data_IF_673633762612
#
_entry.id   IF_673633762612
#
_cell.length_a   1.000
_cell.length_b   1.000
_cell.length_c   1.000
_cell.angle_alpha   90.00
_cell.angle_beta   90.00
_cell.angle_gamma   90.00
#
_symmetry.space_group_name_H-M   'P 1'
#
loop_
_entity.id
_entity.type
_entity.pdbx_description
1 polymer ?
#
# COMPACT_ATOMS: atom_id res chain seq x y z
N UNK A 1 38.73 -25.47 -9.56
CA UNK A 1 38.42 -24.01 -8.88
C UNK A 1 39.48 -23.48 -8.81
N UNK A 2 39.59 -21.99 -9.17
CA UNK A 2 41.07 -21.15 -9.05
C UNK A 2 40.33 -20.29 -7.33
N UNK A 3 41.43 -19.89 -7.38
CA UNK A 3 41.16 -19.43 -5.59
C UNK A 3 40.54 -18.47 -5.43
N UNK A 4 40.17 -17.35 -6.43
CA UNK A 4 38.92 -16.75 -6.28
C UNK A 4 38.13 -17.31 -6.21
N UNK A 5 37.31 -17.89 -6.54
CA UNK A 5 36.75 -18.92 -6.59
C UNK A 5 36.03 -19.94 -5.28
N UNK A 6 37.36 -20.36 -4.50
CA UNK A 6 36.97 -20.94 -3.42
C UNK A 6 36.64 -19.69 -2.52
N UNK A 7 37.18 -18.28 -2.39
CA UNK A 7 37.18 -17.10 -1.50
C UNK A 7 35.99 -17.10 -1.81
N UNK A 8 35.14 -16.78 -2.71
CA UNK A 8 33.71 -16.42 -3.28
C UNK A 8 32.86 -17.26 -2.72
N UNK A 9 33.02 -18.53 -2.80
CA UNK A 9 31.95 -19.57 -2.38
C UNK A 9 31.90 -19.61 -0.75
N UNK A 10 33.27 -19.18 0.10
CA UNK A 10 33.45 -19.26 1.34
C UNK A 10 32.70 -17.81 1.71
N UNK A 11 33.00 -16.79 1.28
CA UNK A 11 31.86 -15.49 1.55
C UNK A 11 30.72 -15.65 1.70
N UNK A 12 30.23 -16.51 0.58
CA UNK A 12 28.82 -16.71 0.29
C UNK A 12 28.36 -17.38 1.04
N UNK A 13 28.86 -18.90 1.28
CA UNK A 13 28.77 -19.91 2.57
C UNK A 13 28.37 -18.93 4.11
N UNK A 14 29.24 -17.98 4.27
CA UNK A 14 29.34 -17.21 5.39
C UNK A 14 27.96 -16.44 5.67
N UNK A 15 27.81 -15.50 5.11
CA UNK A 15 26.16 -14.94 5.05
C UNK A 15 25.06 -15.80 4.75
N UNK A 16 25.03 -16.68 4.32
CA UNK A 16 24.24 -17.84 4.42
C UNK A 16 23.76 -17.99 5.55
N UNK A 17 24.24 -18.76 6.30
CA UNK A 17 24.53 -18.82 7.76
C UNK A 17 24.19 -18.11 9.27
N UNK A 18 24.48 -16.81 8.68
CA UNK A 18 24.25 -15.90 9.60
C UNK A 18 22.92 -15.34 9.76
N UNK A 19 21.73 -15.52 8.43
CA UNK A 19 20.93 -15.39 8.34
C UNK A 19 19.95 -16.10 9.48
N UNK A 20 20.12 -17.42 9.72
CA UNK A 20 18.80 -18.16 10.26
C UNK A 20 18.86 -18.33 11.78
N UNK A 21 19.57 -16.95 12.18
CA UNK A 21 19.25 -17.24 13.62
C UNK A 21 18.55 -15.90 14.78
N UNK A 22 18.32 -15.05 13.75
CA UNK A 22 17.58 -14.19 14.03
C UNK A 22 16.28 -14.09 13.83
N UNK A 23 15.24 -15.15 14.91
CA UNK A 23 14.18 -15.25 15.02
C UNK A 23 13.15 -13.87 15.69
N UNK A 24 13.15 -12.82 14.67
CA UNK A 24 12.46 -11.49 14.78
C UNK A 24 11.02 -12.26 15.38
N UNK A 25 10.10 -11.85 16.64
CA UNK A 25 9.35 -11.86 17.32
C UNK A 25 8.32 -11.03 16.50
N UNK A 26 7.33 -11.43 15.78
CA UNK A 26 6.28 -11.06 15.19
C UNK A 26 5.50 -9.34 16.17
N UNK A 27 6.50 -8.41 16.45
CA UNK A 27 5.51 -7.36 16.70
C UNK A 27 5.42 -6.26 15.60
N UNK A 28 4.54 -5.50 15.88
CA UNK A 28 3.87 -4.51 14.99
C UNK A 28 4.85 -3.87 15.51
N UNK A 29 4.91 -2.27 14.48
CA UNK A 29 5.95 -1.71 14.30
C UNK A 29 5.41 -0.61 15.50
N UNK A 30 6.01 0.16 16.43
CA UNK A 30 5.41 1.18 17.69
C UNK A 30 5.08 2.28 16.67
N UNK A 31 4.05 2.93 17.01
CA UNK A 31 3.32 3.86 16.86
C UNK A 31 4.44 5.37 15.96
N UNK A 32 5.90 5.52 17.08
CA UNK A 32 6.59 6.75 16.58
C UNK A 32 7.62 5.95 15.14
N UNK A 33 7.40 4.86 15.39
CA UNK A 33 8.62 4.22 14.21
C UNK A 33 6.84 3.88 13.32
N UNK A 34 6.02 3.89 13.00
CA UNK A 34 5.13 3.95 12.35
C UNK A 34 4.90 5.23 11.60
N UNK A 35 4.69 6.56 12.73
CA UNK A 35 4.77 7.66 11.99
C UNK A 35 5.88 8.47 11.47
N UNK A 36 7.46 7.94 11.80
CA UNK A 36 8.78 7.83 11.28
C UNK A 36 8.72 7.30 10.15
N UNK A 37 8.02 6.30 9.76
CA UNK A 37 8.06 5.59 8.51
C UNK A 37 7.09 5.99 7.76
N UNK A 38 6.48 6.86 7.86
CA UNK A 38 5.21 7.76 7.00
C UNK A 38 6.12 8.52 6.58
N UNK A 39 6.55 9.02 7.20
CA UNK A 39 7.56 10.57 6.99
C UNK A 39 8.86 10.30 6.15
N UNK A 40 9.98 9.80 6.83
CA UNK A 40 10.98 9.76 6.36
C UNK A 40 11.27 7.93 5.33
N UNK A 41 10.65 7.26 5.42
CA UNK A 41 11.35 5.58 5.12
C UNK A 41 9.64 5.47 3.43
N UNK A 42 9.76 6.01 2.35
CA UNK A 42 9.08 6.20 1.73
C UNK A 42 8.32 5.23 0.80
N UNK A 43 9.64 3.92 1.13
CA UNK A 43 9.50 2.84 0.48
C UNK A 43 8.66 1.23 1.42
N UNK A 44 9.06 1.95 2.75
CA UNK A 44 8.75 0.88 4.08
C UNK A 44 6.67 1.04 3.07
N UNK A 45 6.42 -0.40 3.36
CA UNK A 45 4.92 -0.88 3.50
C UNK A 45 4.41 -0.28 4.70
N UNK A 46 3.47 -0.05 4.28
CA UNK A 46 2.87 0.53 5.91
C UNK A 46 1.31 -0.91 5.36
N UNK A 47 0.90 -1.83 6.93
CA UNK A 47 -0.26 -2.14 6.57
C UNK A 47 -1.35 -1.72 7.25
N UNK A 48 -2.24 -1.44 7.04
CA UNK A 48 -3.82 -0.83 7.57
C UNK A 48 -4.75 -1.60 7.62
N UNK A 49 -5.23 -2.51 9.09
CA UNK A 49 -6.26 -3.02 9.05
C UNK A 49 -7.72 -2.53 8.86
N UNK A 50 -8.69 -2.49 7.94
CA UNK A 50 -9.83 -1.96 7.75
C UNK A 50 -11.03 -2.54 9.24
N UNK A 51 -10.93 -1.32 9.93
CA UNK A 51 -12.26 -1.23 11.04
C UNK A 51 -11.72 -2.56 12.25
N UNK A 52 -10.26 -2.89 11.76
CA UNK A 52 -9.98 -3.81 12.90
C UNK A 52 -10.29 -5.34 11.90
N UNK A 53 -10.18 -6.39 13.14
CA UNK A 53 -10.01 -7.69 12.73
C UNK A 53 -11.72 -8.12 13.26
N UNK A 54 -12.48 -7.31 11.41
CA UNK A 54 -13.83 -8.28 11.61
C UNK A 54 -14.19 -9.81 10.92
N UNK A 55 -13.41 -10.46 10.59
CA UNK A 55 -13.16 -11.73 10.40
C UNK A 55 -13.62 -12.72 12.29
N UNK A 56 -13.08 -12.22 13.18
CA UNK A 56 -13.39 -12.61 14.36
C UNK A 56 -14.14 -11.24 15.46
N UNK A 57 -14.37 -10.13 15.22
CA UNK A 57 -14.49 -9.50 16.15
C UNK A 57 -15.89 -8.31 15.12
N UNK A 58 -16.47 -7.54 15.76
CA UNK A 58 -17.14 -6.23 15.39
C UNK A 58 -16.22 -5.48 14.56
N UNK A 59 -16.37 -4.65 13.67
CA UNK A 59 -15.57 -4.10 12.94
C UNK A 59 -16.12 -2.31 13.95
N UNK A 60 -15.14 -1.46 13.69
CA UNK A 60 -14.63 -0.68 14.97
C UNK A 60 -14.68 -1.53 16.62
N UNK A 61 -15.10 -2.39 16.78
CA UNK A 61 -14.64 -2.58 18.15
C UNK A 61 -13.41 -2.26 18.56
N UNK A 62 -13.71 -2.37 20.31
CA UNK A 62 -12.01 -2.15 20.61
C UNK A 62 -10.79 -3.74 20.15
N UNK A 63 -12.21 -4.87 20.70
CA UNK A 63 -11.57 -6.22 20.06
C UNK A 63 -10.88 -6.68 18.89
N UNK A 64 -11.56 -5.83 18.26
CA UNK A 64 -11.06 -5.93 16.45
C UNK A 64 -9.78 -5.08 16.38
N UNK A 65 -9.79 -4.11 17.13
CA UNK A 65 -8.64 -3.34 17.24
C UNK A 65 -7.43 -4.04 17.47
N UNK A 66 -7.54 -4.41 18.68
CA UNK A 66 -6.53 -4.85 19.83
C UNK A 66 -5.78 -6.40 18.71
N UNK A 67 -7.04 -7.20 18.26
CA UNK A 67 -6.68 -8.35 17.28
C UNK A 67 -5.75 -7.79 16.12
N UNK A 68 -6.40 -7.03 15.54
CA UNK A 68 -5.42 -6.27 14.33
C UNK A 68 -4.05 -5.86 14.86
N UNK A 69 -3.61 -5.41 15.69
CA UNK A 69 -2.57 -4.90 16.02
C UNK A 69 -1.78 -6.37 16.76
N UNK A 70 -2.10 -7.21 17.31
CA UNK A 70 -1.83 -8.19 17.35
C UNK A 70 -1.42 -9.09 16.00
N UNK A 71 -2.00 -9.09 14.91
CA UNK A 71 -1.83 -9.82 13.61
C UNK A 71 -1.12 -9.10 13.05
N UNK A 72 -0.53 -7.45 13.06
CA UNK A 72 0.81 -6.75 12.88
C UNK A 72 0.50 -5.69 12.12
N UNK A 73 -0.84 -5.37 12.72
CA UNK A 73 -0.69 -4.05 11.59
C UNK A 73 -0.31 -2.91 12.34
N UNK A 74 0.57 -2.30 11.51
CA UNK A 74 1.08 -0.56 11.51
C UNK A 74 0.15 0.24 11.97
N UNK A 75 -1.02 0.60 11.22
CA UNK A 75 -2.07 1.36 11.71
C UNK A 75 -3.67 0.60 11.61
N UNK A 76 -4.62 0.90 12.45
CA UNK A 76 -5.93 0.00 12.06
C UNK A 76 -6.44 1.49 11.87
N UNK A 77 -7.76 1.39 10.37
CA UNK A 77 -8.63 2.04 9.97
C UNK A 77 -9.74 2.12 11.30
N UNK A 78 -10.18 3.64 11.72
CA UNK A 78 -11.52 3.42 11.88
C UNK A 78 -12.33 4.34 11.99
N UNK A 79 -13.67 4.26 11.46
CA UNK A 79 -14.60 5.09 11.38
C UNK A 79 -15.30 5.90 12.47
N UNK A 80 -15.41 7.33 12.52
CA UNK A 80 -16.14 8.33 13.66
C UNK A 80 -17.64 8.89 13.18
N UNK A 81 -17.89 8.56 14.04
CA UNK A 81 -19.58 9.52 13.98
C UNK A 81 -19.65 10.66 15.26
N UNK A 82 -20.65 11.18 15.36
CA UNK A 82 -20.76 12.22 16.62
C UNK A 82 -22.55 12.00 16.64
N UNK A 83 -22.53 11.36 17.96
CA UNK A 83 -23.86 11.27 18.75
C UNK A 83 -25.05 12.12 18.87
N UNK A 84 -26.04 12.12 19.23
CA UNK A 84 -26.68 13.39 19.36
C UNK A 84 -26.67 14.83 20.19
N UNK A 85 -25.59 14.01 21.17
CA UNK A 85 -25.16 14.77 22.86
C UNK A 85 -23.57 15.18 22.35
N UNK A 86 -22.93 15.11 21.24
CA UNK A 86 -21.78 15.36 20.12
C UNK A 86 -20.44 14.51 21.15
N UNK A 87 -20.72 13.25 21.31
CA UNK A 87 -19.55 12.44 21.51
C UNK A 87 -19.12 11.83 20.54
N UNK A 88 -18.07 11.35 20.10
CA UNK A 88 -17.13 10.85 19.06
C UNK A 88 -17.08 9.48 19.74
N UNK A 89 -18.39 8.70 18.56
CA UNK A 89 -18.13 7.03 19.01
C UNK A 89 -17.60 6.61 17.29
N UNK A 90 -17.00 5.11 17.11
CA UNK A 90 -16.19 4.30 16.04
C UNK A 90 -18.05 3.59 15.39
N UNK A 91 -18.36 3.97 14.27
CA UNK A 91 -19.54 3.81 13.64
C UNK A 91 -19.50 4.02 12.22
N UNK A 92 -19.19 2.71 11.15
CA UNK A 92 -19.46 2.75 9.87
C UNK A 92 -20.51 3.84 9.43
N UNK A 93 -21.41 3.12 9.94
CA UNK A 93 -22.95 3.58 8.95
C UNK A 93 -23.52 5.45 9.79
N UNK A 94 -24.56 5.53 9.31
CA UNK A 94 -25.16 6.85 10.08
C UNK A 94 -26.02 5.94 10.85
N UNK A 95 -27.24 5.19 10.29
CA UNK A 95 -28.10 3.71 11.08
C UNK A 95 -27.32 2.80 11.55
N UNK A 96 -27.97 2.69 13.09
CA UNK A 96 -27.45 1.48 13.66
C UNK A 96 -27.92 0.22 13.35
N UNK A 97 -28.95 0.09 12.35
CA UNK A 97 -29.46 -1.66 11.94
C UNK A 97 -28.65 -2.62 11.71
N UNK A 98 -27.73 -1.70 10.63
CA UNK A 98 -26.49 -3.32 9.89
C UNK A 98 -25.78 -3.55 11.06
N UNK A 99 -25.40 -2.62 12.00
CA UNK A 99 -24.19 -3.27 13.20
C UNK A 99 -24.75 -3.34 14.88
N UNK A 100 -26.02 -3.14 15.17
CA UNK A 100 -26.45 -2.84 16.46
C UNK A 100 -27.81 -3.94 16.67
N UNK A 101 -27.80 -4.16 17.65
CA UNK A 101 -29.39 -4.26 18.24
C UNK A 101 -29.25 -4.68 19.97
N UNK A 102 -30.40 -4.24 20.14
CA UNK A 102 -31.08 -3.83 21.84
C UNK A 102 -30.28 -5.48 22.63
N UNK A 103 -30.92 -5.31 23.58
CA UNK A 103 -30.72 -6.44 24.87
C UNK A 103 -31.50 -7.76 24.46
N UNK A 104 -32.83 -7.71 23.43
CA UNK A 104 -33.47 -8.65 23.35
C UNK A 104 -33.34 -9.24 21.62
N UNK A 105 -32.07 -8.95 21.54
CA UNK A 105 -31.77 -8.78 19.73
C UNK A 105 -32.49 -8.67 18.61
N UNK A 106 -33.29 -7.54 18.65
CA UNK A 106 -33.50 -6.62 17.74
C UNK A 106 -32.80 -5.36 17.13
N UNK A 107 -33.11 -5.62 15.79
CA UNK A 107 -32.34 -4.88 15.05
C UNK A 107 -32.82 -2.90 15.58
N UNK A 108 -31.80 -1.88 15.60
CA UNK A 108 -31.98 -0.81 16.03
C UNK A 108 -32.12 0.48 14.69
N UNK A 109 -33.49 0.42 14.34
CA UNK A 109 -33.52 1.39 13.35
C UNK A 109 -33.15 3.24 13.81
N UNK A 110 -32.53 3.15 14.12
CA UNK A 110 -32.32 4.73 14.48
C UNK A 110 -31.11 5.27 13.81
N UNK A 111 -30.59 6.07 14.22
CA UNK A 111 -29.26 6.88 13.41
C UNK A 111 -28.52 7.19 14.81
N UNK A 112 -26.88 7.21 14.58
CA UNK A 112 -26.55 7.62 15.95
C UNK A 112 -26.29 9.17 15.85
N UNK A 113 -26.77 10.03 15.25
CA UNK A 113 -27.22 11.94 15.52
C UNK A 113 -28.14 11.87 15.54
N UNK A 114 -28.92 11.18 16.14
CA UNK A 114 -30.22 10.83 17.13
C UNK A 114 -30.36 10.30 17.77
N UNK A 115 -29.07 9.95 18.45
CA UNK A 115 -29.21 8.67 19.56
C UNK A 115 -27.83 9.53 20.98
N UNK A 116 -28.31 9.44 22.15
CA UNK A 116 -27.25 9.84 22.94
C UNK A 116 -26.12 8.96 23.59
N UNK A 117 -25.23 8.79 24.07
CA UNK A 117 -24.16 8.19 24.25
C UNK A 117 -24.56 7.10 25.49
N UNK A 118 -25.16 7.29 25.90
CA UNK A 118 -26.33 6.45 27.46
C UNK A 118 -26.88 5.36 26.71
N UNK A 119 -27.77 6.03 25.81
CA UNK A 119 -28.45 5.05 25.03
C UNK A 119 -27.77 3.99 24.28
N UNK A 120 -26.41 4.69 23.33
CA UNK A 120 -25.72 3.97 22.55
C UNK A 120 -25.01 2.62 23.23
N UNK A 121 -24.95 2.86 24.68
CA UNK A 121 -23.58 1.77 25.38
C UNK A 121 -25.06 0.80 25.72
N UNK A 122 -26.44 1.46 25.51
CA UNK A 122 -26.83 -0.12 25.82
C UNK A 122 -27.43 -1.13 24.44
N UNK A 123 -27.00 -0.88 23.72
CA UNK A 123 -26.85 -1.71 22.48
C UNK A 123 -25.73 -2.67 22.34
N UNK A 124 -26.05 -3.37 21.46
CA UNK A 124 -24.91 -4.81 21.37
C UNK A 124 -24.20 -4.54 19.95
N UNK A 125 -23.08 -4.96 19.58
CA UNK A 125 -22.43 -4.88 18.42
C UNK A 125 -22.84 -6.32 17.56
N UNK A 126 -22.98 -6.46 16.49
CA UNK A 126 -22.93 -7.72 15.45
C UNK A 126 -21.82 -7.84 15.15
N UNK A 127 -21.45 -9.32 14.95
CA UNK A 127 -20.19 -9.87 14.67
C UNK A 127 -20.11 -9.71 13.16
N UNK A 128 -18.86 -9.27 13.23
CA UNK A 128 -17.65 -9.35 11.38
C UNK A 128 -18.20 -7.46 10.68
N UNK A 129 -18.46 -7.76 9.76
CA UNK A 129 -19.40 -5.97 9.73
C UNK A 129 -21.11 -6.10 9.57
N UNK A 130 -21.12 -7.29 10.37
CA UNK A 130 -23.01 -6.76 10.90
C UNK A 130 -23.74 -7.21 9.57
N UNK A 131 -24.69 -6.73 9.63
CA UNK A 131 -25.86 -7.47 8.41
C UNK A 131 -27.62 -8.08 9.35
N UNK A 132 -28.17 -8.93 8.62
CA UNK A 132 -29.36 -9.43 8.79
C UNK A 132 -28.82 -10.79 8.89
N UNK A 133 -27.68 -11.26 8.56
CA UNK A 133 -27.15 -12.83 8.96
C UNK A 133 -26.46 -13.22 9.93
N UNK A 134 -25.65 -11.82 10.71
CA UNK A 134 -24.80 -11.62 11.96
C UNK A 134 -25.40 -11.96 13.42
N UNK A 135 -24.69 -12.31 13.96
CA UNK A 135 -25.36 -12.80 15.15
C UNK A 135 -24.74 -11.96 16.46
N UNK A 136 -25.67 -11.30 17.74
CA UNK A 136 -25.14 -10.09 18.21
C UNK A 136 -23.86 -11.01 19.00
N UNK A 137 -23.03 -10.02 19.46
CA UNK A 137 -22.20 -10.03 20.48
C UNK A 137 -22.10 -9.20 21.74
N UNK A 138 -21.07 -9.59 22.86
CA UNK A 138 -21.51 -8.81 23.96
C UNK A 138 -20.54 -7.60 24.20
N UNK A 139 -20.02 -6.99 22.92
CA UNK A 139 -19.50 -6.01 22.36
C UNK A 139 -19.99 -4.75 22.55
N UNK A 140 -19.78 -3.69 22.86
CA UNK A 140 -20.11 -2.55 22.81
C UNK A 140 -19.79 -1.37 21.58
N UNK A 141 -20.39 -0.32 21.21
CA UNK A 141 -19.94 0.99 20.33
C UNK A 141 -19.15 1.54 20.94
N UNK A 142 -17.39 1.64 21.11
CA UNK A 142 -16.56 2.13 21.98
C UNK A 142 -16.98 4.08 21.38
N UNK A 143 -16.84 4.65 22.31
CA UNK A 143 -15.81 6.24 22.10
C UNK A 143 -14.80 6.11 21.45
N UNK A 144 -14.58 6.94 20.86
CA UNK A 144 -13.09 7.51 20.04
C UNK A 144 -11.97 7.70 21.09
N UNK A 145 -11.78 8.50 22.20
CA UNK A 145 -11.62 8.34 23.12
C UNK A 145 -10.61 6.75 24.18
N UNK A 146 -11.98 6.56 23.87
CA UNK A 146 -11.81 4.52 24.84
C UNK A 146 -10.98 3.90 23.94
N UNK A 147 -11.20 3.89 22.36
CA UNK A 147 -10.46 3.51 21.21
C UNK A 147 -8.85 4.17 21.47
N UNK A 148 -8.96 5.21 21.80
CA UNK A 148 -7.05 5.95 21.88
C UNK A 148 -6.49 5.20 23.17
N UNK A 149 -7.47 5.25 24.01
CA UNK A 149 -7.23 4.28 25.47
C UNK A 149 -6.28 3.26 25.09
N UNK A 150 -7.28 2.13 24.41
CA UNK A 150 -6.77 1.01 24.24
C UNK A 150 -5.88 0.64 23.19
N UNK A 151 -4.88 1.42 22.22
CA UNK A 151 -4.26 1.12 21.99
C UNK A 151 -3.39 2.07 22.03
N UNK A 152 -3.00 2.22 23.60
CA UNK A 152 -1.90 3.51 23.79
C UNK A 152 -0.69 2.84 23.36
N UNK A 153 0.20 3.45 22.75
CA UNK A 153 1.59 2.99 22.76
C UNK A 153 1.54 1.88 21.53
N UNK A 154 0.51 1.16 20.98
CA UNK A 154 0.61 0.00 20.62
C UNK A 154 0.39 -0.19 18.70
N UNK A 155 -0.33 0.74 18.37
CA UNK A 155 -0.34 1.53 16.85
C UNK A 155 -1.02 2.77 16.40
N UNK A 156 -1.04 3.35 15.55
CA UNK A 156 -1.75 4.19 14.94
C UNK A 156 -3.20 3.86 14.55
N UNK A 157 -4.17 5.31 14.91
CA UNK A 157 -5.18 5.21 14.19
C UNK A 157 -5.36 5.82 12.61
N UNK A 158 -5.85 5.69 12.08
CA UNK A 158 -6.24 6.16 10.55
C UNK A 158 -7.71 6.05 10.93
N UNK A 159 -8.34 7.72 11.04
CA UNK A 159 -9.30 8.27 11.03
C UNK A 159 -9.78 8.85 10.23
N UNK A 160 -10.86 7.69 9.85
CA UNK A 160 -12.34 8.04 8.30
C UNK A 160 -13.38 9.15 9.09
N UNK A 161 -14.04 9.54 7.94
CA UNK A 161 -14.95 10.67 7.58
C UNK A 161 -14.21 11.90 8.91
N UNK A 162 -13.12 12.27 8.73
CA UNK A 162 -12.49 12.73 9.82
C UNK A 162 -12.82 14.67 9.44
N UNK A 163 -13.35 14.67 8.16
CA UNK A 163 -13.47 16.39 7.81
C UNK A 163 -14.49 16.48 8.47
N UNK A 164 -15.72 15.63 8.33
CA UNK A 164 -16.81 16.19 9.38
C UNK A 164 -16.87 16.60 10.72
N UNK A 165 -15.74 15.82 11.49
CA UNK A 165 -15.63 16.22 12.82
C UNK A 165 -14.40 17.13 13.47
N UNK A 166 -13.50 17.19 12.18
CA UNK A 166 -12.48 17.64 12.20
C UNK A 166 -11.33 18.66 13.20
N UNK A 167 -12.72 19.77 13.80
CA UNK A 167 -12.50 20.39 15.31
C UNK A 167 -12.24 19.79 16.41
N UNK A 168 -13.59 18.76 16.27
CA UNK A 168 -13.22 17.86 17.50
C UNK A 168 -12.77 17.25 17.77
N UNK A 169 -12.36 16.28 16.82
CA UNK A 169 -11.21 15.12 16.66
C UNK A 169 -9.95 15.93 16.78
N UNK A 170 -9.72 17.21 16.68
CA UNK A 170 -8.39 17.89 16.41
C UNK A 170 -8.12 18.41 17.76
N UNK A 171 -9.41 18.63 18.69
CA UNK A 171 -9.52 19.27 20.09
C UNK A 171 -8.97 18.01 21.20
N UNK A 172 -10.05 16.69 20.75
CA UNK A 172 -9.61 15.38 21.36
C UNK A 172 -8.50 15.10 21.50
N UNK A 173 -7.76 14.77 20.29
CA UNK A 173 -6.59 14.73 19.91
C UNK A 173 -5.53 15.16 20.50
N UNK A 174 -5.46 16.89 20.57
CA UNK A 174 -5.00 17.80 21.27
C UNK A 174 -4.59 17.82 23.02
N UNK A 175 -5.70 17.80 23.43
CA UNK A 175 -5.80 17.67 24.56
C UNK A 175 -5.59 16.53 25.79
N UNK A 176 -5.43 15.05 24.93
CA UNK A 176 -5.02 13.95 25.61
C UNK A 176 -3.72 13.40 24.72
N UNK A 177 -3.12 14.33 24.33
CA UNK A 177 -1.37 14.71 24.30
C UNK A 177 -1.42 13.35 22.25
N UNK A 178 -2.68 12.96 22.02
CA UNK A 178 -2.50 12.16 20.79
C UNK A 178 -2.57 12.08 19.30
N UNK A 179 -1.77 13.56 19.13
CA UNK A 179 -2.01 13.99 17.79
C UNK A 179 -0.83 13.15 16.57
N UNK A 180 0.01 12.60 17.93
CA UNK A 180 0.94 12.01 16.61
C UNK A 180 1.06 10.23 16.76
N UNK A 181 -0.46 9.97 17.28
CA UNK A 181 -0.56 8.67 17.31
C UNK A 181 -1.58 8.35 16.33
N UNK A 182 -2.39 9.65 15.82
CA UNK A 182 -3.48 9.63 14.97
C UNK A 182 -3.27 9.99 13.65
N UNK A 183 -3.66 9.68 12.28
CA UNK A 183 -3.79 10.27 11.47
C UNK A 183 -5.18 10.41 10.90
N UNK A 184 -5.47 11.53 10.20
CA UNK A 184 -7.31 12.13 9.49
C UNK A 184 -6.62 11.85 7.94
N UNK A 185 -8.32 11.02 7.77
CA UNK A 185 -8.34 10.90 6.95
C UNK A 185 -9.48 12.13 6.34
N UNK A 186 -8.91 12.74 5.55
CA UNK A 186 -9.71 14.36 5.15
C UNK A 186 -10.48 14.18 3.85
N UNK A 187 -11.16 14.36 3.85
CA UNK A 187 -12.72 14.21 2.08
C UNK A 187 -13.05 15.78 2.04
N UNK A 188 -11.58 16.52 1.59
CA UNK A 188 -11.93 17.91 1.13
C UNK A 188 -10.78 18.44 0.23
N UNK A 189 -10.88 19.33 -0.16
CA UNK A 189 -10.18 19.98 -1.27
C UNK A 189 -8.96 20.76 -0.61
N UNK A 190 -7.71 20.68 -1.48
CA UNK A 190 -6.48 21.18 -1.25
C UNK A 190 -6.50 22.64 -0.60
N UNK A 191 -7.49 23.60 -1.07
CA UNK A 191 -7.40 24.35 0.11
C UNK A 191 -8.34 25.04 1.28
N UNK A 192 -8.98 23.91 1.27
CA UNK A 192 -9.66 23.95 2.16
C UNK A 192 -9.02 22.80 3.02
N UNK A 193 -7.96 22.05 3.32
CA UNK A 193 -7.20 21.27 3.80
C UNK A 193 -6.01 22.38 4.79
N UNK A 194 -5.37 22.72 3.31
CA UNK A 194 -4.23 23.88 4.05
C UNK A 194 -4.94 25.09 4.47
N UNK A 195 -6.01 25.46 4.44
CA UNK A 195 -6.62 26.42 5.19
C UNK A 195 -6.92 25.99 6.67
N UNK A 196 -7.51 24.81 6.56
CA UNK A 196 -7.63 24.38 8.03
C UNK A 196 -6.70 23.89 8.78
N UNK A 197 -5.15 23.64 8.58
CA UNK A 197 -4.01 23.50 8.76
C UNK A 197 -3.16 24.33 9.18
N UNK A 198 -2.76 25.22 8.73
CA UNK A 198 -2.94 26.68 8.93
C UNK A 198 -3.13 27.31 9.77
N UNK A 199 -4.15 27.28 11.00
CA UNK A 199 -4.69 27.33 11.94
C UNK A 199 -4.11 26.59 13.06
N UNK A 200 -3.68 25.56 13.15
CA UNK A 200 -3.36 24.68 13.83
C UNK A 200 -2.05 24.89 14.49
N UNK A 201 -2.38 25.15 15.87
CA UNK A 201 -1.28 25.33 16.98
C UNK A 201 0.01 23.76 16.57
N UNK A 202 -0.43 22.70 16.67
CA UNK A 202 0.12 21.33 16.56
C UNK A 202 -0.34 20.53 15.58
N UNK A 203 0.68 20.43 14.13
CA UNK A 203 0.29 20.16 12.74
C UNK A 203 0.12 18.12 13.42
N UNK A 204 -1.19 17.66 13.01
CA UNK A 204 -1.75 16.72 12.85
C UNK A 204 -1.24 15.98 11.68
N UNK A 205 -1.15 14.74 11.44
CA UNK A 205 -0.86 13.61 10.48
C UNK A 205 -2.18 13.65 9.18
N UNK A 206 -1.96 13.87 7.99
CA UNK A 206 -3.12 13.95 7.35
C UNK A 206 -3.05 13.14 6.19
N UNK A 207 -3.76 12.35 5.74
CA UNK A 207 -4.03 11.79 4.48
C UNK A 207 -5.13 12.42 3.82
N UNK A 208 -5.13 13.01 2.34
CA UNK A 208 -6.06 13.24 1.67
C UNK A 208 -6.80 12.30 0.56
N UNK A 209 -8.23 12.26 0.86
CA UNK A 209 -8.67 10.97 -0.29
C UNK A 209 -9.00 11.85 -1.45
N UNK A 210 -8.77 11.54 -2.55
CA UNK A 210 -8.92 11.39 -4.10
C UNK A 210 -10.02 10.22 -4.37
N UNK A 211 -11.24 10.76 -5.09
CA UNK A 211 -12.33 9.48 -5.33
C UNK A 211 -12.50 10.35 -7.07
N UNK A 212 -11.75 9.50 -8.36
CA UNK A 212 -12.45 9.99 -9.50
C UNK A 212 -11.41 9.19 -10.61
N UNK A 213 -12.03 9.31 -11.77
CA UNK A 213 -12.44 8.12 -12.49
C UNK A 213 -10.97 8.87 -13.72
N UNK A 214 -10.43 10.48 -13.30
CA UNK A 214 -10.49 11.40 -14.65
C UNK A 214 -9.02 11.65 -14.58
N UNK A 215 -8.17 10.79 -14.77
CA UNK A 215 -6.54 10.21 -14.84
C UNK A 215 -5.88 11.40 -14.55
N UNK A 216 -6.14 12.79 -15.36
CA UNK A 216 -5.36 14.39 -15.30
C UNK A 216 -6.15 15.29 -14.07
N UNK A 217 -6.91 14.30 -13.75
CA UNK A 217 -7.94 14.96 -12.32
C UNK A 217 -6.67 14.62 -11.44
N UNK A 218 -6.90 12.81 -11.47
CA UNK A 218 -5.94 12.17 -10.20
C UNK A 218 -4.04 12.72 -10.24
N UNK A 219 -3.52 13.16 -11.33
CA UNK A 219 -2.17 14.00 -11.61
C UNK A 219 -2.33 15.65 -10.96
N UNK A 220 -3.19 16.05 -11.34
CA UNK A 220 -3.33 17.38 -10.44
C UNK A 220 -3.69 17.34 -9.32
N UNK A 221 -4.67 16.79 -8.79
CA UNK A 221 -4.79 16.37 -7.19
C UNK A 221 -3.45 16.10 -6.63
N UNK A 222 -2.96 14.96 -7.09
CA UNK A 222 -1.36 14.72 -6.32
C UNK A 222 -0.61 16.09 -6.03
N UNK A 223 0.06 16.52 -7.44
CA UNK A 223 0.99 17.71 -7.31
C UNK A 223 0.23 18.75 -6.62
N UNK A 224 -1.01 19.16 -6.26
CA UNK A 224 -1.36 20.27 -5.21
C UNK A 224 -1.42 19.90 -4.27
N UNK A 225 -1.84 18.24 -4.28
CA UNK A 225 -1.50 18.23 -2.45
C UNK A 225 -0.71 17.62 -1.67
N UNK A 226 0.76 17.28 -2.52
CA UNK A 226 1.50 17.42 -2.20
C UNK A 226 2.34 18.90 -1.29
N UNK A 227 1.59 19.56 -1.67
CA UNK A 227 2.17 21.44 -1.22
C UNK A 227 0.86 21.38 -0.39
N UNK A 228 0.43 20.72 0.31
CA UNK A 228 -0.64 20.84 1.06
C UNK A 228 -0.45 20.66 2.93
N UNK A 229 0.71 19.97 2.76
CA UNK A 229 1.53 19.71 4.35
C UNK A 229 0.45 18.00 5.05
N UNK A 230 0.28 17.07 3.53
CA UNK A 230 -0.07 15.97 3.82
C UNK A 230 0.58 15.05 3.61
N UNK A 231 0.69 14.13 4.56
CA UNK A 231 1.73 13.01 4.65
C UNK A 231 1.21 11.73 3.29
N UNK A 232 0.06 11.39 3.09
CA UNK A 232 -0.33 11.04 2.22
C UNK A 232 -1.58 11.21 1.50
N UNK A 233 -2.11 10.11 0.45
CA UNK A 233 -3.07 10.37 -0.67
C UNK A 233 -3.58 8.49 -0.91
N UNK A 234 -4.76 9.29 -0.53
CA UNK A 234 -5.65 7.65 -0.88
C UNK A 234 -6.29 7.84 -2.57
N UNK A 235 -6.05 7.20 -3.38
CA UNK A 235 -6.33 7.43 -4.30
C UNK A 235 -7.77 5.87 -4.85
N UNK A 236 -8.95 6.66 -4.55
CA UNK A 236 -9.79 5.63 -5.22
C UNK A 236 -10.60 5.94 -6.40
N UNK A 237 -11.11 5.16 -7.30
CA UNK A 237 -11.88 5.11 -8.58
C UNK A 237 -13.21 4.35 -8.50
N UNK A 238 -14.01 4.62 -9.00
CA UNK A 238 -15.32 3.80 -9.27
C UNK A 238 -14.87 3.03 -10.14
N UNK A 239 -13.65 2.94 -11.02
CA UNK A 239 -13.04 1.54 -11.80
C UNK A 239 -12.44 0.89 -11.46
N UNK A 240 -11.50 0.22 -11.54
CA UNK A 240 -10.74 -1.03 -10.99
C UNK A 240 -9.37 -0.97 -11.96
N UNK A 241 -9.83 -0.56 -13.57
CA UNK A 241 -9.19 -0.16 -14.57
C UNK A 241 -8.49 1.20 -14.80
N UNK A 242 -8.98 2.15 -13.80
CA UNK A 242 -8.92 3.52 -13.69
C UNK A 242 -7.48 3.53 -13.95
N UNK A 243 -6.78 4.31 -14.86
CA UNK A 243 -5.70 5.10 -14.72
C UNK A 243 -4.82 5.65 -13.70
N UNK A 244 -6.12 6.03 -12.59
CA UNK A 244 -6.19 6.54 -11.68
C UNK A 244 -4.53 5.60 -10.49
N UNK A 245 -5.00 4.49 -11.00
CA UNK A 245 -3.69 3.42 -10.30
C UNK A 245 -2.68 2.87 -11.08
N UNK A 246 -2.59 4.31 -12.45
CA UNK A 246 -1.28 3.35 -13.21
C UNK A 246 0.21 4.04 -12.26
N UNK A 247 0.86 3.75 -13.14
CA UNK A 247 2.14 3.70 -12.33
C UNK A 247 3.03 4.90 -12.20
N UNK A 248 2.58 5.73 -13.61
CA UNK A 248 2.76 6.90 -14.00
C UNK A 248 2.04 7.89 -13.06
N UNK A 249 1.00 7.72 -12.54
CA UNK A 249 0.04 8.45 -11.44
C UNK A 249 0.50 8.81 -10.28
N UNK A 250 0.48 7.47 -9.63
CA UNK A 250 1.28 7.08 -8.65
C UNK A 250 2.68 7.46 -7.86
N UNK A 251 3.64 7.32 -9.09
CA UNK A 251 5.23 8.26 -9.19
C UNK A 251 4.99 9.70 -9.04
N UNK A 252 3.80 10.56 -9.27
CA UNK A 252 4.04 11.60 -8.77
C UNK A 252 3.82 11.92 -7.24
N UNK A 253 3.07 10.93 -6.87
CA UNK A 253 3.24 11.03 -4.95
C UNK A 253 4.73 10.56 -4.42
N UNK A 254 5.69 10.15 -5.30
CA UNK A 254 6.59 8.77 -4.44
C UNK A 254 7.95 10.08 -4.44
N UNK A 255 8.15 9.95 -2.88
CA UNK A 255 9.37 10.76 -2.23
C UNK A 255 8.95 12.14 -2.02
N UNK A 256 7.52 12.11 -2.04
CA UNK A 256 6.50 13.18 -1.76
C UNK A 256 5.86 13.29 -0.34
N UNK A 257 4.85 12.31 -0.63
CA UNK A 257 3.70 11.99 -0.10
C UNK A 257 3.51 10.50 -0.22
N UNK A 258 2.81 9.96 0.95
CA UNK A 258 2.63 7.86 0.37
C UNK A 258 1.00 7.77 -0.13
N UNK A 259 1.25 6.93 -1.30
CA UNK A 259 0.68 6.39 -2.46
C UNK A 259 0.01 5.58 -1.47
N UNK A 260 -1.65 5.44 -1.17
CA UNK A 260 -2.46 4.81 -0.23
C UNK A 260 -3.78 4.48 -1.11
N UNK A 261 -3.87 3.20 -0.92
CA UNK A 261 -4.73 2.34 -1.80
C UNK A 261 -5.83 1.39 -0.99
N UNK A 262 -7.39 1.62 -0.83
CA UNK A 262 -8.06 0.70 -0.09
C UNK A 262 -8.34 -0.75 -1.01
N UNK A 263 -7.95 -1.86 -0.57
CA UNK A 263 -8.07 -2.83 -1.04
C UNK A 263 -9.54 -3.53 -0.71
N UNK A 264 -10.06 -3.05 0.03
CA UNK A 264 -11.65 -3.13 0.22
C UNK A 264 -12.56 -2.76 -0.05
N UNK A 265 -12.05 -1.54 -1.14
CA UNK A 265 -13.02 -0.73 -1.67
C UNK A 265 -13.97 -1.71 -2.35
N UNK A 266 -15.34 -1.70 -2.30
CA UNK A 266 -15.97 -3.09 -3.33
C UNK A 266 -15.91 -2.26 -4.95
N UNK A 267 -15.76 -0.84 -5.15
CA UNK A 267 -15.39 -0.68 -6.89
C UNK A 267 -13.96 -1.51 -7.11
N UNK A 268 -12.92 -2.15 -6.28
CA UNK A 268 -11.82 -2.70 -6.46
C UNK A 268 -12.43 -4.50 -6.42
N UNK A 269 -12.89 -4.74 -5.16
CA UNK A 269 -12.67 -6.04 -4.38
C UNK A 269 -13.31 -7.28 -6.03
N UNK A 270 -13.82 -6.81 -7.24
CA UNK A 270 -14.74 -7.78 -8.60
C UNK A 270 -13.13 -7.80 -9.11
N UNK A 271 -12.22 -6.95 -9.26
CA UNK A 271 -11.27 -7.23 -9.94
C UNK A 271 -9.55 -6.95 -9.85
N UNK A 272 -9.79 -6.52 -8.51
CA UNK A 272 -8.66 -6.57 -7.20
C UNK A 272 -8.45 -7.04 -6.14
N UNK A 273 -8.76 -8.44 -5.76
CA UNK A 273 -9.03 -8.95 -4.83
C UNK A 273 -7.60 -8.67 -3.84
N UNK A 274 -8.39 -8.73 -2.46
CA UNK A 274 -7.78 -8.28 -1.48
C UNK A 274 -6.67 -9.58 -1.16
N UNK A 275 -5.44 -9.76 -1.96
CA UNK A 275 -4.73 -11.03 -1.86
C UNK A 275 -3.10 -10.51 -2.25
N UNK A 276 -2.49 -11.52 -1.73
CA UNK A 276 -0.80 -10.89 -2.37
C UNK A 276 -0.55 -10.98 -4.27
N UNK A 277 -1.73 -11.28 -4.73
CA UNK A 277 -1.22 -11.41 -6.38
C UNK A 277 -1.39 -9.46 -6.47
N UNK A 278 -2.83 -9.24 -6.04
CA UNK A 278 -2.68 -7.77 -6.13
C UNK A 278 -2.29 -6.88 -5.17
N UNK A 279 -1.53 -7.24 -4.47
CA UNK A 279 -0.84 -6.47 -3.41
C UNK A 279 0.82 -6.13 -4.18
N UNK A 280 0.82 -7.32 -4.73
CA UNK A 280 2.84 -7.10 -5.80
C UNK A 280 2.49 -6.02 -6.94
N UNK A 281 0.58 -6.53 -7.47
CA UNK A 281 0.69 -5.39 -9.05
C UNK A 281 0.39 -4.16 -8.22
N UNK A 282 -0.22 -3.41 -6.58
CA UNK A 282 -0.13 -2.39 -6.59
C UNK A 282 1.23 -1.57 -5.96
N UNK A 283 1.74 -2.62 -5.28
CA UNK A 283 3.35 -2.27 -4.92
C UNK A 283 3.91 -2.16 -6.15
N UNK A 284 4.03 -2.65 -6.95
CA UNK A 284 4.85 -2.54 -8.50
C UNK A 284 4.72 -0.65 -8.72
N UNK A 285 2.95 -0.74 -8.62
CA UNK A 285 3.57 1.01 -8.81
C UNK A 285 3.50 2.13 -8.57
N UNK A 286 3.57 1.57 -6.81
CA UNK A 286 4.55 2.31 -5.79
C UNK A 286 3.42 2.88 -4.89
N UNK A 287 2.41 2.13 -5.04
CA UNK A 287 1.36 2.23 -3.13
C UNK A 287 2.13 1.79 -2.03
N UNK A 288 2.39 2.38 -0.91
CA UNK A 288 3.61 2.06 -0.09
C UNK A 288 2.34 2.08 1.41
N UNK A 289 0.78 2.71 0.94
CA UNK A 289 0.22 2.35 2.61
C UNK A 289 -1.30 1.10 2.00
N UNK A 290 -1.65 0.09 2.10
CA UNK A 290 -2.38 -0.56 1.53
C UNK A 290 -3.66 -1.14 2.87
N UNK A 291 -4.90 -0.43 2.49
CA UNK A 291 -5.87 -0.99 3.85
C UNK A 291 -6.86 -2.27 3.22
N UNK A 292 -7.02 -2.80 4.03
CA UNK A 292 -6.81 -4.75 4.16
C UNK A 292 -7.59 -4.72 4.94
N UNK A 293 -8.42 -6.07 4.50
CA UNK A 293 -9.26 -6.92 5.73
C UNK A 293 -8.35 -7.89 5.94
N UNK A 294 -7.11 -8.43 5.28
CA UNK A 294 -6.50 -9.63 5.23
C UNK A 294 -5.15 -9.16 6.17
N UNK A 295 -5.40 -8.46 7.46
CA UNK A 295 -4.32 -8.10 8.04
C UNK A 295 -2.85 -8.94 8.24
N UNK A 296 -3.59 -9.91 8.97
CA UNK A 296 -1.77 -10.92 9.09
C UNK A 296 -0.89 -11.44 7.96
N UNK A 297 -1.96 -11.83 6.48
CA UNK A 297 -1.22 -11.76 5.13
C UNK A 297 -0.26 -10.71 4.99
N UNK A 298 -1.14 -9.46 4.90
CA UNK A 298 -0.60 -8.07 4.34
C UNK A 298 0.51 -8.04 5.33
N UNK A 299 0.70 -7.96 6.87
CA UNK A 299 1.65 -7.77 7.81
C UNK A 299 3.18 -8.59 7.29
N UNK A 300 2.64 -10.47 6.89
CA UNK A 300 3.68 -11.28 6.92
C UNK A 300 3.81 -10.95 5.23
N UNK A 301 3.44 -10.05 4.59
CA UNK A 301 4.11 -9.52 3.07
C UNK A 301 5.07 -8.59 3.35
N UNK A 302 4.25 -7.68 4.12
CA UNK A 302 5.79 -6.65 4.64
C UNK A 302 6.73 -7.14 5.11
N UNK A 303 6.71 -8.29 5.99
CA UNK A 303 7.98 -8.53 6.50
C UNK A 303 9.01 -9.27 5.31
N UNK A 304 8.17 -9.61 4.42
CA UNK A 304 9.16 -10.55 3.30
C UNK A 304 9.77 -9.38 2.18
N UNK A 305 8.85 -8.41 2.32
CA UNK A 305 9.53 -6.77 1.27
C UNK A 305 10.80 -6.09 2.18
N UNK A 306 10.62 -5.91 3.36
CA UNK A 306 11.88 -5.99 4.29
C UNK A 306 12.92 -6.52 4.23
N UNK A 307 12.72 -7.86 4.66
CA UNK A 307 13.69 -8.77 4.35
C UNK A 307 14.29 -9.02 2.86
N UNK A 308 13.25 -8.87 1.77
CA UNK A 308 13.94 -8.87 0.43
C UNK A 308 15.06 -7.70 0.35
N UNK A 309 14.30 -6.20 0.90
CA UNK A 309 15.03 -5.21 0.92
C UNK A 309 16.25 -5.73 1.68
N UNK A 310 16.85 -6.01 2.51
CA UNK A 310 17.80 -6.12 3.60
C UNK A 310 18.74 -6.93 3.24
N UNK A 311 18.65 -8.12 2.26
CA UNK A 311 19.34 -9.27 1.49
C UNK A 311 19.88 -8.19 -0.03
N UNK A 312 18.98 -7.40 -0.57
CA UNK A 312 19.57 -6.78 -1.72
C UNK A 312 20.40 -5.55 -0.94
N UNK A 313 20.04 -5.17 -0.50
CA UNK A 313 21.31 -4.10 0.34
C UNK A 313 22.60 -4.77 0.64
N UNK A 314 22.47 -5.87 1.53
CA UNK A 314 23.99 -6.75 1.82
C UNK A 314 24.70 -6.80 0.37
N UNK A 315 23.70 -7.64 -0.51
CA UNK A 315 24.24 -7.68 -1.99
C UNK A 315 25.15 -6.81 -2.61
N UNK A 316 24.36 -5.30 -2.68
CA UNK A 316 24.84 -4.10 -2.82
C UNK A 316 26.32 -4.16 -2.70
N UNK A 317 26.30 -3.97 -0.95
CA UNK A 317 27.43 -3.50 -0.36
C UNK A 317 28.50 -4.82 -0.74
N UNK A 318 28.64 -6.05 -1.10
CA UNK A 318 29.57 -6.74 -1.31
C UNK A 318 30.25 -6.70 -2.61
N UNK A 319 29.04 -6.13 -3.62
CA UNK A 319 29.12 -5.35 -4.95
C UNK A 319 29.66 -4.51 -5.10
N UNK A 320 29.64 -3.50 -4.20
CA UNK A 320 30.71 -2.61 -4.39
C UNK A 320 31.74 -2.44 -4.05
N UNK A 321 32.30 -3.48 -3.12
CA UNK A 321 33.48 -3.48 -2.74
C UNK A 321 34.47 -4.80 -3.66
N UNK A 322 33.90 -5.55 -4.31
CA UNK A 322 34.58 -6.21 -5.18
C UNK A 322 35.37 -5.73 -5.79
N UNK A 323 36.75 -6.26 -6.23
CA UNK A 323 37.78 -5.89 -6.64
C UNK A 323 37.46 -6.40 -8.30
N UNK A 324 37.54 -5.19 -9.17
CA UNK A 324 37.64 -5.64 -10.23
C UNK A 324 38.60 -5.58 -11.47
N UNK A 325 40.16 -5.53 -10.91
CA UNK A 325 41.05 -5.08 -11.42
C UNK A 325 41.41 -6.27 -12.23
N UNK A 326 40.89 -7.59 -11.75
CA UNK A 326 41.92 -8.85 -12.95
C UNK A 326 40.13 -9.62 -13.60
N UNK A 327 39.64 -8.70 -13.30
CA UNK A 327 37.87 -9.36 -14.48
C UNK A 327 38.21 -8.62 -15.61
N UNK A 328 37.37 -9.48 -16.07
CA UNK A 328 37.07 -9.09 -17.56
C UNK A 328 36.26 -8.00 -18.25
N UNK A 329 36.36 -6.61 -18.97
CA UNK A 329 36.05 -5.39 -18.83
C UNK A 329 34.86 -5.53 -18.97
N UNK A 330 34.33 -6.98 -20.10
CA UNK A 330 32.66 -6.55 -19.94
C UNK A 330 32.16 -7.69 -18.48
N UNK A 331 32.60 -8.68 -18.07
CA UNK A 331 31.89 -8.89 -16.76
C UNK A 331 31.85 -7.66 -15.87
N UNK A 332 33.10 -7.07 -15.74
CA UNK A 332 33.19 -5.92 -14.68
C UNK A 332 32.03 -4.69 -15.41
N UNK A 333 31.67 -4.34 -16.53
CA UNK A 333 30.89 -3.76 -16.74
C UNK A 333 29.63 -3.80 -16.52
N UNK A 334 29.42 -5.30 -16.72
CA UNK A 334 27.89 -5.67 -16.45
C UNK A 334 27.42 -5.94 -14.97
N UNK A 335 28.19 -6.14 -13.73
CA UNK A 335 28.14 -6.08 -12.88
C UNK A 335 27.94 -4.52 -11.95
N UNK A 336 28.55 -3.23 -12.69
CA UNK A 336 28.73 -1.85 -12.91
C UNK A 336 27.60 -1.59 -12.57
N UNK A 337 26.89 -1.94 -14.07
CA UNK A 337 25.36 -1.54 -14.57
C UNK A 337 24.17 -2.15 -13.95
N UNK A 338 24.21 -3.17 -13.63
CA UNK A 338 23.81 -3.94 -12.57
C UNK A 338 23.44 -3.76 -10.97
N UNK A 339 24.69 -3.40 -10.65
CA UNK A 339 24.65 -2.58 -9.21
C UNK A 339 24.01 -1.40 -8.99
N UNK A 340 23.97 -0.43 -10.62
CA UNK A 340 23.58 0.57 -10.31
C UNK A 340 21.83 0.39 -10.75
N UNK A 341 21.21 -0.28 -11.31
CA UNK A 341 20.10 -0.53 -11.22
C UNK A 341 19.40 -1.33 -9.41
N UNK A 342 20.32 -1.93 -8.97
CA UNK A 342 20.11 -2.65 -7.85
C UNK A 342 19.70 -1.22 -6.81
N UNK A 343 20.67 -0.31 -7.02
CA UNK A 343 20.27 0.39 -5.96
C UNK A 343 19.28 1.80 -6.25
N UNK A 344 18.89 1.66 -7.51
CA UNK A 344 17.54 2.38 -8.20
C UNK A 344 16.72 1.31 -7.26
N UNK A 345 16.05 0.19 -7.58
CA UNK A 345 14.95 -0.70 -7.11
C UNK A 345 15.05 -0.42 -5.50
N UNK A 346 15.91 -0.20 -4.76
CA UNK A 346 15.98 -0.67 -3.28
C UNK A 346 15.86 1.19 -2.80
N UNK A 347 16.18 2.48 -3.68
CA UNK A 347 15.61 3.44 -3.48
C UNK A 347 14.43 3.59 -3.69
N UNK A 348 13.51 2.71 -4.42
CA UNK A 348 12.11 3.64 -5.33
C UNK A 348 11.13 2.32 -5.14
N UNK A 349 11.35 0.80 -5.39
CA UNK A 349 10.39 0.04 -5.14
C UNK A 349 9.85 -0.45 -3.74
N UNK A 350 8.62 -0.67 -3.42
CA UNK A 350 7.63 -1.47 -2.36
C UNK A 350 7.56 -2.64 -2.25
N UNK A 351 7.80 -3.00 -3.92
CA UNK A 351 7.19 -4.51 -4.31
C UNK A 351 8.71 -5.35 -4.02
N UNK A 352 7.83 -6.37 -2.97
CA UNK A 352 8.67 -7.95 -2.75
C UNK A 352 9.23 -8.28 -3.74
N UNK A 353 8.24 -8.52 -5.07
CA UNK A 353 9.16 -9.45 -5.68
C UNK A 353 9.98 -8.60 -6.92
N UNK A 354 9.33 -7.38 -7.28
CA UNK A 354 10.80 -6.72 -7.65
C UNK A 354 12.27 -6.38 -7.08
N UNK A 355 12.51 -6.46 -5.57
CA UNK A 355 13.26 -6.57 -4.92
C UNK A 355 13.98 -8.36 -4.68
N UNK A 356 13.11 -9.04 -4.97
CA UNK A 356 13.77 -10.48 -5.21
C UNK A 356 14.48 -10.75 -6.49
N UNK A 357 13.53 -10.12 -7.09
CA UNK A 357 14.42 -10.69 -9.15
C UNK A 357 15.38 -9.82 -9.09
N UNK A 358 15.37 -8.51 -8.63
CA UNK A 358 16.58 -7.61 -8.55
C UNK A 358 17.91 -8.33 -7.95
N UNK A 359 17.61 -8.82 -6.35
CA UNK A 359 18.49 -9.80 -5.93
C UNK A 359 19.16 -10.83 -6.59
N UNK A 360 18.63 -11.58 -7.38
CA UNK A 360 18.80 -12.63 -8.21
C UNK A 360 19.56 -12.33 -9.26
N UNK A 361 19.41 -11.44 -9.76
CA UNK A 361 20.26 -10.42 -10.91
C UNK A 361 21.29 -9.96 -11.11
N UNK A 362 21.57 -9.32 -9.22
CA UNK A 362 23.20 -8.87 -9.09
C UNK A 362 23.49 -9.93 -8.36
N UNK A 363 23.09 -10.84 -8.24
CA UNK A 363 23.85 -12.19 -8.00
C UNK A 363 24.54 -12.91 -8.49
N UNK A 364 23.67 -13.05 -9.84
CA UNK A 364 24.13 -13.81 -11.21
C UNK A 364 24.98 -13.32 -11.62
N UNK A 365 24.92 -11.30 -11.82
CA UNK A 365 25.93 -10.54 -12.68
C UNK A 365 27.17 -10.65 -11.43
N UNK A 366 27.14 -10.95 -10.59
CA UNK A 366 28.47 -11.32 -9.71
C UNK A 366 28.67 -12.61 -9.80
N UNK A 367 28.33 -13.43 -9.65
CA UNK A 367 28.76 -15.14 -9.95
C UNK A 367 29.50 -15.02 -10.80
N UNK A 368 28.80 -14.36 -12.27
CA UNK A 368 29.57 -14.23 -13.99
C UNK A 368 31.06 -13.31 -13.73
N UNK A 369 31.75 -13.07 -12.91
CA UNK A 369 32.51 -12.52 -12.68
C UNK A 369 34.11 -13.62 -13.66
N UNK A 370 34.40 -13.22 -14.78
CA UNK A 370 35.56 -13.68 -15.25
C UNK A 370 36.83 -12.96 -15.62
N UNK A 371 38.28 -13.57 -15.67
CA UNK A 371 38.96 -13.34 -15.63
C UNK A 371 39.47 -12.55 -17.39
N UNK A 372 40.20 -11.73 -16.85
CA UNK A 372 40.57 -10.15 -17.96
C UNK A 372 41.05 -11.56 -19.59
N UNK A 373 41.74 -12.72 -19.55
CA UNK A 373 42.09 -13.24 -20.20
C UNK A 373 41.02 -13.86 -21.19
N UNK A 374 39.48 -13.58 -20.76
CA UNK A 374 38.37 -13.94 -21.70
C UNK A 374 38.01 -13.06 -22.38
N UNK A 375 38.32 -11.50 -22.38
CA UNK A 375 37.83 -10.60 -23.19
C UNK A 375 37.89 -10.85 -24.41
N UNK A 376 39.28 -11.33 -25.17
CA UNK A 376 39.05 -11.28 -26.82
C UNK A 376 37.90 -12.26 -26.94
N UNK A 377 37.89 -13.65 -26.58
CA UNK A 377 36.89 -14.34 -26.96
C UNK A 377 35.67 -13.95 -26.78
N UNK A 378 35.08 -12.89 -25.81
CA UNK A 378 33.92 -12.51 -25.74
C UNK A 378 33.64 -11.33 -26.48
N UNK A 379 34.56 -10.42 -27.32
CA UNK A 379 34.27 -9.45 -27.52
C UNK A 379 33.77 -10.13 -29.47
N UNK A 380 34.32 -11.39 -29.87
CA UNK A 380 33.63 -11.98 -30.91
C UNK A 380 32.32 -12.11 -30.91
N UNK A 381 32.09 -12.95 -29.70
CA UNK A 381 31.01 -13.36 -29.51
C UNK A 381 29.81 -12.68 -29.76
N UNK A 382 30.10 -11.70 -28.57
CA UNK A 382 28.88 -10.86 -28.65
C UNK A 382 28.51 -9.45 -29.53
N UNK A 383 29.51 -9.19 -30.40
CA UNK A 383 29.15 -8.66 -31.31
C UNK A 383 28.07 -9.08 -32.60
N UNK A 384 27.98 -10.63 -32.32
CA UNK A 384 27.28 -11.30 -33.24
C UNK A 384 25.76 -11.39 -32.74
N UNK A 385 25.95 -11.73 -30.96
CA UNK A 385 24.76 -12.13 -30.70
C UNK A 385 24.17 -10.75 -30.36
N UNK A 386 24.57 -9.33 -30.21
CA UNK A 386 24.25 -8.21 -29.92
C UNK A 386 23.63 -7.76 -31.33
N UNK A 387 24.43 -7.83 -33.03
CA UNK A 387 23.34 -7.89 -33.68
C UNK A 387 22.30 -9.06 -33.87
N UNK A 388 22.54 -10.27 -33.43
CA UNK A 388 21.50 -11.00 -33.64
C UNK A 388 19.89 -10.76 -32.58
N UNK A 389 20.69 -10.56 -31.65
CA UNK A 389 19.59 -10.05 -30.25
C UNK A 389 18.31 -8.91 -30.58
N UNK A 390 19.35 -7.75 -31.29
CA UNK A 390 18.52 -6.26 -31.80
C UNK A 390 17.91 -6.54 -32.63
N UNK A 391 17.45 -7.33 -33.77
CA UNK A 391 17.47 -7.88 -34.94
C UNK A 391 16.15 -8.57 -34.51
N UNK A 392 16.15 -9.32 -33.63
CA UNK A 392 15.03 -10.64 -33.07
C UNK A 392 14.30 -9.31 -32.07
N UNK A 393 14.97 -8.50 -31.47
CA UNK A 393 13.60 -7.34 -30.49
C UNK A 393 12.99 -6.44 -31.59
N UNK A 394 14.01 -5.94 -32.58
CA UNK A 394 13.04 -4.79 -33.52
C UNK A 394 11.73 -5.92 -34.55
N UNK A 395 12.24 -7.50 -34.66
CA UNK A 395 11.12 -8.00 -34.97
C UNK A 395 9.99 -7.92 -34.22
N UNK A 396 10.44 -8.55 -33.14
CA UNK A 396 9.19 -8.37 -32.08
C UNK A 396 8.39 -7.58 -32.16
N UNK A 397 9.03 -5.93 -32.26
CA UNK A 397 8.34 -4.90 -31.69
C UNK A 397 7.13 -4.97 -32.78
N UNK A 398 7.71 -4.88 -34.18
CA UNK A 398 7.15 -4.74 -35.29
C UNK A 398 5.94 -5.64 -35.70
N UNK A 399 6.05 -7.43 -35.10
CA UNK A 399 4.85 -8.33 -34.94
C UNK A 399 3.99 -7.53 -33.99
N UNK A 400 4.37 -7.22 -32.67
CA UNK A 400 3.31 -6.65 -31.59
C UNK A 400 3.11 -5.04 -32.15
N UNK A 401 3.47 -4.52 -32.64
CA UNK A 401 2.70 -3.24 -33.22
C UNK A 401 1.66 -3.59 -34.59
N UNK A 402 1.78 -4.79 -35.68
CA UNK A 402 0.94 -5.47 -36.35
C UNK A 402 -0.22 -6.32 -35.66
N UNK A 403 0.09 -6.67 -34.69
CA UNK A 403 -0.81 -7.28 -33.67
C UNK A 403 -1.71 -6.26 -32.96
N UNK A 404 -1.14 -5.19 -32.47
CA UNK A 404 -1.98 -4.04 -32.18
C UNK A 404 -2.61 -3.46 -33.03
N UNK A 405 -2.02 -3.56 -34.04
CA UNK A 405 -3.25 -2.25 -35.47
C UNK A 405 -4.31 -2.63 -35.90
N UNK A 406 -4.23 -4.63 -35.81
CA UNK A 406 -5.17 -5.54 -36.16
C UNK A 406 -5.95 -5.41 -35.07
N UNK A 407 -5.70 -5.58 -34.02
CA UNK A 407 -6.74 -5.58 -32.78
C UNK A 407 -7.47 -4.13 -32.73
N UNK A 408 -6.85 -3.40 -33.14
CA UNK A 408 -7.18 -2.29 -33.04
C UNK A 408 -8.93 -1.96 -33.99
N UNK A 409 -7.95 -2.34 -35.50
CA UNK A 409 -8.95 -2.15 -36.66
C UNK A 409 -10.38 -3.06 -36.47
N UNK A 410 -10.16 -4.28 -35.79
CA UNK A 410 -11.22 -4.89 -35.47
C UNK A 410 -12.20 -4.62 -34.37
N UNK A 411 -11.63 -4.01 -33.17
CA UNK A 411 -12.08 -3.08 -32.41
C UNK A 411 -13.27 -1.66 -32.54
N UNK A 412 -12.61 -1.14 -34.45
CA UNK A 412 -13.60 -0.18 -34.37
C UNK A 412 -14.21 -0.87 -35.64
N UNK A 413 -13.87 -1.95 -36.23
CA UNK A 413 -15.22 -2.39 -37.14
C UNK A 413 -16.12 -3.15 -36.08
N UNK A 414 -16.14 -3.28 -35.28
CA UNK A 414 -17.46 -4.45 -34.42
C UNK A 414 -17.75 -2.93 -32.75
N UNK A 415 -16.94 -1.60 -33.15
CA UNK A 415 -17.93 -0.84 -32.33
C UNK A 415 -18.72 0.31 -34.11
N UNK A 416 -18.50 0.05 -35.02
CA UNK A 416 -19.29 0.73 -36.41
C UNK A 416 -20.44 -0.37 -36.46
N UNK A 417 -20.02 -1.48 -36.57
CA UNK A 417 -21.54 -2.49 -36.55
C UNK A 417 -22.56 -2.33 -35.01
N UNK A 418 -21.88 -2.15 -33.94
CA UNK A 418 -22.81 -2.14 -32.65
C UNK A 418 -23.54 -0.56 -32.84
N UNK A 419 -22.90 0.29 -33.73
CA UNK A 419 -23.50 1.61 -33.80
C UNK A 419 -24.74 1.39 -34.46
N UNK A 420 -24.29 0.73 -35.71
CA UNK A 420 -25.37 0.46 -37.20
C UNK A 420 -26.37 -0.38 -36.65
N UNK A 421 -26.24 -1.28 -35.29
CA UNK A 421 -27.31 -1.96 -34.54
C UNK A 421 -28.48 -1.28 -33.75
N UNK A 422 -27.58 -0.72 -33.19
CA UNK A 422 -28.02 -0.01 -32.18
C UNK A 422 -29.36 1.24 -33.01
N UNK A 423 -28.81 1.88 -33.69
CA UNK A 423 -29.70 2.52 -34.64
C UNK A 423 -30.58 2.50 -35.31
N UNK A 424 -30.48 0.73 -35.83
CA UNK A 424 -31.85 0.44 -36.34
C UNK A 424 -33.08 -0.31 -35.70
N UNK A 425 -32.46 -0.30 -33.76
CA UNK A 425 -33.68 -0.75 -32.88
C UNK A 425 -33.98 0.27 -32.62
N UNK A 426 -33.40 1.38 -32.57
CA UNK A 426 -34.20 3.11 -32.06
C UNK A 426 -35.18 3.48 -33.27
N UNK A 427 -35.19 2.77 -34.73
CA UNK A 427 -36.22 3.11 -35.74
C UNK A 427 -37.51 2.47 -35.85
N UNK A 428 -38.00 0.76 -34.66
CA UNK A 428 -38.57 0.18 -35.02
C UNK A 428 -39.32 0.77 -33.62
#
# INVERSE_FOLDING_TARGET
>A
MTKVRKRLFLIALCVITVISSLGLSAYAASPEETVSALRNEPTKLICVSKYGDTAHYPENSIEGIASAVQKGADMVAVRVKATADGELVLMSDDNLSRMCVDSQGNSINKTVSETGIYELHEYFLKSGKGGVSQTATEYKIPTLLEALQAVDGKTVLLIENAWEYKDEIYTLLSDNNRLNSCVLMLEAGKKEISSWLSGKSAMPIVFSKFKGTVVWKSRSYINRTVNAGVAGVLLGSSNAYSMTFNKNTVAKAQGKVRAVIDMTDPNLSGKRADTQLYWDDVTSRGFSVIITDNTEQLSEYSKRTENARARLSELCDVASKTDLTLCSTYSATNLKNRLTVSKDVLSSSVCANALENEYYELSKALNSLNDRSTDDKNQKTVTKGRVVAAVLVAVGFVIVEIIFERYRNESIKLRKVGRKLYGKAKKK
#
